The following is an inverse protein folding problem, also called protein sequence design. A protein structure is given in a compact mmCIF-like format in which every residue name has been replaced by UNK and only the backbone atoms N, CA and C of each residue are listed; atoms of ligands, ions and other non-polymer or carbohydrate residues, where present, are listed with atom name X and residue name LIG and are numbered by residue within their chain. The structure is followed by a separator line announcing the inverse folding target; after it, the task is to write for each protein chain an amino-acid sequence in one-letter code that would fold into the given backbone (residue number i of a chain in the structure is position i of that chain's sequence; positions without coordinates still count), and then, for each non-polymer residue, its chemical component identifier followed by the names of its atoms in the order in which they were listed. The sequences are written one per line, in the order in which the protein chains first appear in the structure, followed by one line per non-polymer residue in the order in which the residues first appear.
data_IF_139167837901
#
_entry.id   IF_139167837901
#
_cell.length_a   1.000
_cell.length_b   1.000
_cell.length_c   1.000
_cell.angle_alpha   90.00
_cell.angle_beta   90.00
_cell.angle_gamma   90.00
#
_symmetry.space_group_name_H-M   'P 1'
#
loop_
_entity.id
_entity.type
_entity.pdbx_description
1 polymer ?
#
# COMPACT_ATOMS: atom_id res chain seq x y z
N UNK A 1 -8.99 22.34 -67.01
CA UNK A 1 -7.79 22.22 -66.06
C UNK A 1 -8.40 22.10 -64.97
N UNK A 2 -8.63 21.01 -64.28
CA UNK A 2 -8.67 20.69 -62.96
C UNK A 2 -7.32 20.18 -62.51
N UNK A 3 -6.88 21.10 -61.15
CA UNK A 3 -6.13 20.57 -60.50
C UNK A 3 -6.59 20.49 -58.99
N UNK A 4 -6.30 19.28 -58.34
CA UNK A 4 -7.33 18.09 -57.66
C UNK A 4 -6.71 19.01 -55.65
N UNK A 5 -7.69 18.92 -55.08
CA UNK A 5 -7.41 19.60 -53.92
C UNK A 5 -6.57 18.23 -53.10
N UNK A 6 -6.16 19.00 -51.78
CA UNK A 6 -5.69 18.29 -50.67
C UNK A 6 -4.28 18.07 -50.83
N UNK A 7 -3.26 18.59 -49.94
CA UNK A 7 -2.04 18.37 -49.81
C UNK A 7 -2.14 17.80 -47.91
N UNK A 8 -2.19 16.13 -48.63
CA UNK A 8 -2.04 15.32 -47.08
C UNK A 8 -0.38 15.11 -46.84
N UNK A 9 -0.09 16.10 -46.47
CA UNK A 9 1.59 15.30 -45.20
C UNK A 9 1.15 14.88 -44.56
N UNK A 10 1.06 13.33 -44.92
CA UNK A 10 1.51 12.03 -44.18
C UNK A 10 2.97 12.31 -43.41
N UNK A 11 2.83 11.52 -42.30
CA UNK A 11 4.53 11.68 -41.48
C UNK A 11 4.61 13.18 -40.88
N UNK A 12 3.85 13.40 -39.88
CA UNK A 12 4.61 13.81 -38.29
C UNK A 12 4.63 12.43 -37.48
N UNK A 13 5.61 11.20 -37.56
CA UNK A 13 5.33 10.74 -35.96
C UNK A 13 5.03 12.00 -35.04
N UNK A 14 4.45 11.60 -34.41
CA UNK A 14 3.61 13.04 -33.46
C UNK A 14 4.20 12.40 -31.76
N UNK A 15 5.03 12.43 -32.22
CA UNK A 15 5.58 11.65 -31.00
C UNK A 15 5.41 12.86 -29.69
N UNK A 16 4.05 12.62 -28.85
CA UNK A 16 3.85 13.33 -27.87
C UNK A 16 4.82 13.17 -26.30
N UNK A 17 5.65 14.19 -26.62
CA UNK A 17 6.16 14.96 -25.84
C UNK A 17 5.19 14.62 -24.29
N UNK A 18 5.53 13.91 -23.72
CA UNK A 18 5.27 13.80 -22.12
C UNK A 18 6.21 14.63 -21.25
N UNK A 19 5.75 15.96 -21.31
CA UNK A 19 6.15 16.60 -20.30
C UNK A 19 6.09 16.48 -18.92
N UNK A 20 7.09 15.36 -18.25
CA UNK A 20 7.50 15.09 -16.75
C UNK A 20 7.82 16.37 -16.14
N UNK A 21 6.58 16.98 -15.97
CA UNK A 21 6.84 18.71 -14.94
C UNK A 21 7.69 18.05 -13.82
N UNK A 22 8.10 19.10 -13.17
CA UNK A 22 8.75 19.14 -11.98
C UNK A 22 8.70 18.23 -11.11
N UNK A 23 9.46 16.86 -10.76
CA UNK A 23 8.84 16.26 -9.71
C UNK A 23 8.55 17.31 -8.18
N UNK A 24 7.30 16.62 -7.82
CA UNK A 24 6.32 17.38 -7.07
C UNK A 24 7.66 17.22 -5.55
N UNK A 25 7.15 18.30 -5.08
CA UNK A 25 8.56 18.10 -3.32
C UNK A 25 8.42 16.61 -2.95
N UNK A 26 7.29 15.80 -2.81
CA UNK A 26 6.89 14.44 -2.53
C UNK A 26 8.07 13.71 -3.22
N UNK A 27 8.04 13.69 -4.29
CA UNK A 27 9.27 13.22 -5.49
C UNK A 27 10.75 13.48 -5.31
N UNK A 28 11.04 14.61 -4.80
CA UNK A 28 12.54 14.82 -5.00
C UNK A 28 12.92 14.57 -3.45
N UNK A 29 12.05 14.40 -2.24
CA UNK A 29 12.12 13.94 -1.34
C UNK A 29 12.23 12.19 -0.96
N UNK A 30 11.89 11.78 -2.02
CA UNK A 30 12.02 10.37 -1.53
C UNK A 30 12.81 9.68 -1.69
N UNK A 31 13.50 9.45 -0.18
CA UNK A 31 14.25 8.27 -0.37
C UNK A 31 13.46 6.76 0.00
N UNK A 32 14.51 5.94 -1.45
CA UNK A 32 13.80 4.50 -0.74
C UNK A 32 14.91 3.53 0.22
N UNK A 33 15.71 4.08 0.98
CA UNK A 33 16.23 3.71 1.72
C UNK A 33 15.41 3.83 3.16
N UNK A 34 15.56 5.16 3.45
CA UNK A 34 14.41 5.28 4.92
C UNK A 34 13.09 4.84 4.43
N UNK A 35 12.28 4.38 2.86
CA UNK A 35 11.23 4.35 2.88
C UNK A 35 11.06 2.46 3.45
N UNK A 36 12.31 2.18 3.22
CA UNK A 36 12.27 0.38 3.61
C UNK A 36 12.54 0.17 5.32
N UNK A 37 13.12 1.41 5.55
CA UNK A 37 13.28 0.74 7.38
C UNK A 37 12.00 1.54 7.58
N UNK A 38 11.22 2.15 7.30
CA UNK A 38 9.75 2.83 7.64
C UNK A 38 8.75 1.61 7.43
N UNK A 39 9.15 1.13 6.64
CA UNK A 39 7.81 -0.11 6.34
C UNK A 39 8.32 -1.32 6.81
N UNK A 40 9.42 -1.39 7.28
CA UNK A 40 9.71 -2.33 8.12
C UNK A 40 9.00 -2.31 9.76
N UNK A 41 9.42 -1.17 10.26
CA UNK A 41 9.27 -0.36 11.46
C UNK A 41 7.47 -0.89 11.28
N UNK A 42 6.32 -0.47 10.67
CA UNK A 42 5.29 -0.03 10.32
C UNK A 42 4.54 -1.54 10.20
N UNK A 43 5.84 -2.52 9.98
CA UNK A 43 5.55 -4.21 9.75
C UNK A 43 5.43 -4.74 11.17
N UNK A 44 7.03 -4.35 11.63
CA UNK A 44 7.04 -4.91 12.88
C UNK A 44 6.47 -4.88 14.12
N UNK A 45 5.35 -3.53 14.17
CA UNK A 45 4.80 -3.43 14.86
C UNK A 45 3.40 -3.51 14.76
N UNK A 46 2.71 -4.02 13.48
CA UNK A 46 1.38 -4.36 13.38
C UNK A 46 1.66 -6.10 14.11
N UNK A 47 2.65 -6.54 13.52
CA UNK A 47 2.82 -7.79 14.17
C UNK A 47 3.06 -8.07 15.87
N UNK A 48 3.60 -7.25 16.81
CA UNK A 48 3.42 -7.07 17.84
C UNK A 48 2.08 -6.91 18.68
N UNK A 49 1.14 -5.84 17.44
CA UNK A 49 0.20 -5.60 18.01
C UNK A 49 -0.89 -6.96 17.96
N UNK A 50 -0.63 -7.87 17.05
CA UNK A 50 -1.55 -8.96 16.73
C UNK A 50 -1.13 -9.52 17.51
N UNK A 51 0.36 -10.37 18.03
CA UNK A 51 1.00 -10.97 19.11
C UNK A 51 -0.02 -10.68 20.61
N UNK A 52 -0.32 -9.33 20.99
CA UNK A 52 -0.62 -8.96 22.27
C UNK A 52 -2.23 -9.28 21.98
N UNK A 53 -2.74 -8.73 21.18
CA UNK A 53 -4.25 -9.30 21.09
C UNK A 53 -4.61 -10.66 21.11
N UNK A 54 -3.47 -11.63 20.34
CA UNK A 54 -3.89 -12.66 20.55
C UNK A 54 -3.20 -13.53 22.03
N UNK A 55 -2.44 -13.23 22.44
CA UNK A 55 -2.42 -13.61 23.87
C UNK A 55 -3.36 -13.08 24.88
N UNK A 56 -4.20 -11.41 24.91
CA UNK A 56 -5.18 -11.58 25.25
C UNK A 56 -6.60 -12.32 25.15
N UNK A 57 -6.56 -12.55 24.11
CA UNK A 57 -7.62 -13.40 23.58
C UNK A 57 -7.66 -14.93 23.92
N UNK A 58 -6.45 -15.49 24.06
CA UNK A 58 -5.96 -16.58 24.88
C UNK A 58 -6.65 -16.29 26.17
N UNK A 59 -5.72 -15.78 26.94
CA UNK A 59 -6.08 -15.80 28.34
C UNK A 59 -7.58 -15.36 28.62
N UNK A 60 -8.49 -14.41 27.96
CA UNK A 60 -9.89 -14.47 28.00
C UNK A 60 -10.70 -15.82 27.71
N UNK A 61 -10.49 -16.62 26.58
CA UNK A 61 -10.83 -18.14 26.50
C UNK A 61 -10.70 -18.53 27.52
N UNK A 62 -9.45 -18.68 28.63
CA UNK A 62 -8.90 -20.20 28.94
C UNK A 62 -9.98 -19.00 30.70
N UNK A 63 -9.85 -18.05 30.71
CA UNK A 63 -10.64 -17.74 32.01
C UNK A 63 -11.86 -17.98 31.94
N UNK A 64 -12.44 -17.49 30.60
CA UNK A 64 -14.02 -18.25 30.46
C UNK A 64 -14.46 -19.48 30.22
N UNK A 65 -13.11 -20.69 29.61
CA UNK A 65 -13.38 -21.77 30.25
C UNK A 65 -13.36 -22.55 31.71
N UNK A 66 -12.36 -21.49 32.56
CA UNK A 66 -12.28 -21.78 33.95
C UNK A 66 -13.31 -21.47 34.78
N UNK A 67 -14.27 -20.48 34.48
CA UNK A 67 -15.30 -20.06 35.29
C UNK A 67 -16.56 -21.13 34.55
N UNK A 68 -16.57 -21.51 33.55
CA UNK A 68 -17.53 -22.31 33.19
C UNK A 68 -17.31 -23.73 33.76
N UNK A 69 -16.56 -24.50 34.03
CA UNK A 69 -16.04 -25.97 34.54
C UNK A 69 -16.07 -25.91 36.38
N UNK A 70 -15.80 -24.34 36.88
CA UNK A 70 -15.70 -24.14 38.08
C UNK A 70 -17.29 -24.50 38.70
N UNK A 71 -18.39 -24.03 37.70
CA UNK A 71 -20.10 -23.96 38.08
C UNK A 71 -20.32 -25.55 37.58
N UNK A 72 -19.73 -26.31 36.93
CA UNK A 72 -20.49 -28.00 36.65
C UNK A 72 -20.06 -28.92 37.72
N UNK A 73 -21.24 -28.87 38.18
CA UNK A 73 -20.84 -30.33 39.29
C UNK A 73 -20.97 -31.39 38.33
N UNK A 74 -20.21 -32.91 38.68
CA UNK A 74 -20.57 -33.90 38.61
C UNK A 74 -21.86 -34.77 38.64
#
# INVERSE_FOLDING_TARGET
MGKTPYQLTYEINAMISVKIDEPSQRRSSFDPFENLSALRVDFDLVEEAREQACIQHAAYRQQGAHRYNSNVRP
#
